data_IF_344117778011
#
_entry.id   IF_344117778011
#
_cell.length_a   1.000
_cell.length_b   1.000
_cell.length_c   1.000
_cell.angle_alpha   90.00
_cell.angle_beta   90.00
_cell.angle_gamma   90.00
#
_symmetry.space_group_name_H-M   'P 1'
#
loop_
_entity.id
_entity.type
_entity.pdbx_description
1 polymer ?
#
# COMPACT_ATOMS: atom_id res chain seq x y z
N UNK A 1 65.57 -38.92 -5.77
CA UNK A 1 64.06 -38.82 -5.00
C UNK A 1 63.30 -37.87 -5.65
N UNK A 2 62.17 -38.20 -6.16
CA UNK A 2 60.94 -37.46 -6.11
C UNK A 2 60.93 -36.94 -8.16
N UNK A 3 60.09 -38.04 -8.72
CA UNK A 3 58.92 -37.98 -8.92
C UNK A 3 58.87 -36.39 -10.28
N UNK A 4 58.29 -36.34 -11.39
CA UNK A 4 56.76 -36.14 -12.09
C UNK A 4 56.58 -34.75 -12.31
N UNK A 5 56.53 -34.20 -13.42
CA UNK A 5 55.55 -34.76 -14.04
C UNK A 5 55.21 -34.19 -15.68
N UNK A 6 54.91 -34.55 -16.82
CA UNK A 6 54.39 -34.14 -18.27
C UNK A 6 53.98 -32.54 -17.95
N UNK A 7 54.09 -31.75 -18.96
CA UNK A 7 53.99 -30.86 -19.51
C UNK A 7 53.03 -31.15 -20.90
N UNK A 8 51.66 -31.83 -20.43
CA UNK A 8 50.96 -31.67 -21.37
C UNK A 8 49.99 -30.98 -21.92
N UNK A 9 50.26 -30.82 -23.34
CA UNK A 9 49.71 -29.10 -24.29
C UNK A 9 48.29 -29.58 -24.50
N UNK A 10 47.09 -29.28 -23.56
CA UNK A 10 45.97 -29.29 -24.55
C UNK A 10 45.48 -28.13 -25.46
N UNK A 11 44.70 -28.43 -26.31
CA UNK A 11 44.50 -27.82 -27.58
C UNK A 11 43.29 -27.47 -27.26
N UNK A 12 43.37 -25.73 -27.40
CA UNK A 12 41.95 -24.78 -27.90
C UNK A 12 41.20 -25.25 -28.39
N UNK A 13 39.39 -25.22 -27.70
CA UNK A 13 38.69 -25.70 -28.04
C UNK A 13 38.14 -24.96 -29.83
N UNK A 14 37.59 -25.44 -30.34
CA UNK A 14 36.92 -25.14 -31.84
C UNK A 14 36.35 -23.76 -31.64
N UNK A 15 36.02 -22.56 -32.44
CA UNK A 15 35.43 -21.52 -32.81
C UNK A 15 34.25 -22.44 -33.81
N UNK A 16 32.77 -22.10 -32.61
CA UNK A 16 31.74 -22.26 -33.09
C UNK A 16 31.32 -21.27 -33.89
N UNK A 17 30.82 -21.72 -35.19
CA UNK A 17 30.28 -20.27 -36.34
C UNK A 17 28.83 -20.26 -36.06
N UNK A 18 28.53 -18.48 -35.46
CA UNK A 18 27.42 -18.42 -35.53
C UNK A 18 26.92 -17.34 -37.32
N UNK A 19 25.90 -19.11 -37.21
CA UNK A 19 25.18 -18.26 -39.02
C UNK A 19 24.41 -17.68 -38.89
N UNK A 20 24.45 -16.47 -39.93
CA UNK A 20 23.14 -15.29 -39.36
C UNK A 20 21.95 -15.72 -39.27
N UNK A 21 21.26 -15.14 -38.64
CA UNK A 21 19.96 -15.18 -38.10
C UNK A 21 18.94 -13.85 -39.38
N UNK A 22 17.75 -14.38 -39.98
CA UNK A 22 17.44 -13.31 -40.88
C UNK A 22 16.37 -12.68 -40.38
N UNK A 23 16.24 -11.35 -40.66
CA UNK A 23 15.32 -9.98 -40.91
C UNK A 23 14.37 -10.03 -40.16
N UNK A 24 14.60 -8.73 -38.86
CA UNK A 24 13.43 -7.59 -38.92
C UNK A 24 11.97 -7.84 -39.16
N UNK A 25 11.08 -8.59 -39.32
CA UNK A 25 9.76 -8.05 -39.56
C UNK A 25 8.46 -8.31 -38.32
N UNK A 26 8.21 -6.75 -38.26
CA UNK A 26 6.77 -6.91 -37.35
C UNK A 26 6.06 -7.38 -37.89
N UNK A 27 5.35 -8.04 -36.53
CA UNK A 27 3.87 -8.38 -36.97
C UNK A 27 3.00 -7.68 -37.23
N UNK A 28 1.94 -7.84 -38.07
CA UNK A 28 1.03 -7.33 -38.46
C UNK A 28 -0.16 -7.15 -37.89
N UNK A 29 -0.81 -6.36 -37.87
CA UNK A 29 -1.98 -5.76 -37.02
C UNK A 29 -3.04 -7.17 -37.42
N UNK A 30 -3.56 -7.73 -36.07
CA UNK A 30 -4.57 -8.73 -36.37
C UNK A 30 -5.91 -7.50 -36.64
N UNK A 31 -6.89 -7.96 -37.06
CA UNK A 31 -8.15 -6.78 -37.21
C UNK A 31 -8.70 -7.01 -36.16
N UNK A 32 -9.60 -6.14 -35.63
CA UNK A 32 -10.26 -5.83 -34.22
C UNK A 32 -11.39 -6.16 -34.28
N UNK A 33 -11.55 -7.26 -33.69
CA UNK A 33 -12.85 -8.14 -32.90
C UNK A 33 -13.77 -6.17 -32.59
N UNK A 34 -14.78 -6.28 -32.83
CA UNK A 34 -15.81 -5.26 -32.29
C UNK A 34 -15.92 -5.80 -30.77
N UNK A 35 -15.92 -4.71 -29.78
CA UNK A 35 -16.70 -5.07 -28.56
C UNK A 35 -18.08 -5.30 -28.82
N UNK A 36 -19.03 -6.62 -28.10
CA UNK A 36 -20.25 -6.97 -28.16
C UNK A 36 -20.76 -5.17 -27.72
N UNK A 37 -21.46 -4.46 -28.28
CA UNK A 37 -22.37 -3.26 -28.21
C UNK A 37 -23.37 -3.90 -26.94
N UNK A 38 -23.10 -3.40 -25.21
CA UNK A 38 -23.93 -3.83 -24.35
C UNK A 38 -25.28 -2.47 -24.52
N UNK A 39 -26.34 -3.41 -25.14
CA UNK A 39 -27.65 -2.49 -24.64
C UNK A 39 -27.54 -1.25 -23.16
N UNK A 40 -27.33 -0.62 -23.53
CA UNK A 40 -28.22 0.78 -22.50
C UNK A 40 -29.16 0.37 -22.30
N UNK A 41 -29.83 0.62 -21.08
CA UNK A 41 -31.29 0.55 -20.42
C UNK A 41 -32.31 -0.30 -21.04
N UNK A 42 -32.17 -1.18 -19.98
CA UNK A 42 -33.89 -1.47 -19.03
C UNK A 42 -33.29 -2.27 -17.90
N UNK A 43 -33.10 -1.75 -16.81
CA UNK A 43 -33.02 -2.34 -15.68
C UNK A 43 -33.61 -1.34 -14.43
N UNK A 44 -34.93 -0.52 -14.34
CA UNK A 44 -35.77 -0.34 -14.05
C UNK A 44 -36.82 -1.09 -13.56
N UNK A 45 -36.71 -2.51 -13.07
CA UNK A 45 -38.13 -2.77 -12.55
C UNK A 45 -37.54 -4.43 -11.59
N UNK A 46 -36.99 -4.16 -11.10
CA UNK A 46 -37.12 -5.62 -9.92
C UNK A 46 -36.66 -4.97 -8.39
N UNK A 47 -37.66 -4.32 -7.39
CA UNK A 47 -37.39 -4.93 -6.52
C UNK A 47 -37.57 -5.84 -6.21
N UNK A 48 -35.91 -6.48 -5.50
CA UNK A 48 -35.74 -8.31 -5.57
C UNK A 48 -36.50 -8.17 -4.26
N UNK A 49 -36.86 -9.45 -3.88
CA UNK A 49 -37.48 -10.44 -3.12
C UNK A 49 -35.84 -10.46 -2.31
N UNK A 50 -36.33 -10.07 -1.19
CA UNK A 50 -35.24 -10.08 -0.20
C UNK A 50 -35.21 -11.65 0.46
N UNK A 51 -33.91 -12.18 -0.01
CA UNK A 51 -33.56 -13.63 0.80
C UNK A 51 -33.11 -13.37 2.08
N UNK A 52 -34.13 -13.67 2.78
CA UNK A 52 -34.12 -13.36 4.59
C UNK A 52 -32.93 -14.35 5.29
N UNK A 53 -32.29 -14.72 4.35
CA UNK A 53 -31.22 -15.66 4.86
C UNK A 53 -29.51 -15.07 4.29
N UNK A 54 -29.64 -14.68 3.67
CA UNK A 54 -28.36 -13.56 3.27
C UNK A 54 -28.06 -12.34 3.80
N UNK A 55 -26.96 -12.67 4.48
CA UNK A 55 -26.62 -11.40 5.80
C UNK A 55 -24.94 -10.73 4.83
N UNK A 56 -25.19 -10.04 4.45
CA UNK A 56 -23.92 -9.11 4.20
C UNK A 56 -23.10 -8.41 5.28
N UNK A 57 -21.78 -9.07 5.60
CA UNK A 57 -20.77 -8.44 6.16
C UNK A 57 -20.03 -7.33 5.69
N UNK A 58 -19.75 -6.33 6.14
CA UNK A 58 -18.73 -5.83 6.37
C UNK A 58 -17.35 -6.01 7.41
N UNK A 59 -16.06 -6.55 6.65
CA UNK A 59 -14.95 -6.72 6.90
C UNK A 59 -13.68 -5.62 7.05
N UNK A 60 -13.22 -5.61 8.07
CA UNK A 60 -11.85 -4.92 8.04
C UNK A 60 -10.82 -5.57 7.99
N UNK A 61 -9.95 -5.58 7.35
CA UNK A 61 -8.60 -6.34 6.96
C UNK A 61 -6.94 -5.92 6.72
N UNK A 62 -6.49 -6.15 7.72
CA UNK A 62 -4.90 -5.82 7.52
C UNK A 62 -3.95 -7.07 7.28
N UNK A 63 -3.14 -6.10 6.09
CA UNK A 63 -2.24 -7.10 5.58
C UNK A 63 -0.44 -6.68 4.94
N UNK A 64 0.11 -7.48 4.80
CA UNK A 64 1.80 -7.20 4.63
C UNK A 64 1.44 -7.62 3.59
N UNK A 65 1.97 -6.23 2.63
CA UNK A 65 1.80 -6.44 0.95
C UNK A 65 2.76 -7.02 0.17
N UNK A 66 3.77 -7.38 0.26
CA UNK A 66 5.32 -7.75 -0.31
C UNK A 66 4.96 -9.44 -0.15
N UNK A 67 3.52 -10.14 0.19
CA UNK A 67 3.80 -11.35 0.31
C UNK A 67 2.33 -11.51 -0.95
N UNK A 68 1.69 -10.36 -1.27
CA UNK A 68 1.02 -10.91 -2.43
C UNK A 68 1.10 -9.77 -3.70
N UNK A 69 0.61 -10.25 -4.72
CA UNK A 69 0.43 -9.93 -6.30
C UNK A 69 -0.18 -8.72 -6.55
N UNK A 70 -0.56 -7.97 -5.15
CA UNK A 70 -2.09 -6.78 -5.19
C UNK A 70 -2.63 -7.62 -4.86
N UNK A 71 -4.22 -6.91 -4.38
CA UNK A 71 -5.53 -7.04 -3.73
C UNK A 71 -5.86 -7.53 -4.71
N UNK A 72 -6.01 -7.14 -5.67
CA UNK A 72 -7.36 -7.99 -7.02
C UNK A 72 -6.89 -9.14 -6.86
N UNK A 73 -8.00 -10.44 -6.96
CA UNK A 73 -7.96 -11.66 -7.38
C UNK A 73 -6.61 -11.82 -8.82
N UNK A 74 -6.56 -12.80 -9.27
CA UNK A 74 -5.81 -12.75 -10.21
C UNK A 74 -5.22 -14.02 -10.61
N UNK A 75 -5.37 -14.80 -11.68
CA UNK A 75 -5.74 -16.59 -12.16
C UNK A 75 -4.27 -17.47 -11.06
N UNK A 76 -3.22 -17.09 -11.61
CA UNK A 76 -1.98 -17.74 -11.27
C UNK A 76 -1.40 -17.23 -9.60
N UNK A 77 -1.85 -15.83 -9.03
CA UNK A 77 -1.06 -15.17 -8.29
C UNK A 77 -1.79 -15.07 -7.21
N UNK A 78 -1.36 -15.46 -5.99
CA UNK A 78 -1.39 -15.26 -4.09
C UNK A 78 -2.04 -13.95 -4.61
N UNK A 79 -3.22 -13.02 -3.94
CA UNK A 79 -3.91 -12.14 -4.03
C UNK A 79 -4.75 -11.70 -2.90
N UNK A 80 -4.62 -10.34 -2.13
CA UNK A 80 -5.35 -10.42 -0.78
C UNK A 80 -6.86 -10.74 -0.95
N UNK A 81 -7.75 -10.38 -1.84
CA UNK A 81 -8.97 -11.32 -2.30
C UNK A 81 -8.95 -12.58 -2.61
N UNK A 82 -7.97 -13.74 -3.03
CA UNK A 82 -7.96 -14.94 -3.29
C UNK A 82 -8.12 -15.78 -2.00
N UNK A 83 -6.61 -15.27 -1.35
CA UNK A 83 -6.37 -15.64 0.11
C UNK A 83 -8.24 -15.53 1.56
N UNK A 84 -8.69 -14.88 1.13
CA UNK A 84 -9.99 -14.22 1.85
C UNK A 84 -10.65 -15.07 1.15
N UNK A 85 -11.16 -15.26 0.18
CA UNK A 85 -12.20 -15.94 -0.62
C UNK A 85 -12.12 -17.20 -0.18
N UNK A 86 -11.05 -18.09 0.01
CA UNK A 86 -10.18 -19.00 0.34
C UNK A 86 -10.51 -19.67 1.61
N UNK A 87 -10.08 -18.67 2.77
CA UNK A 87 -10.92 -18.30 3.92
C UNK A 87 -12.13 -18.79 4.13
N UNK A 88 -13.16 -17.86 4.00
CA UNK A 88 -14.52 -18.11 3.55
C UNK A 88 -15.04 -19.36 3.14
N UNK A 89 -14.33 -19.66 2.07
CA UNK A 89 -14.92 -20.66 1.24
C UNK A 89 -14.56 -22.25 2.27
N UNK A 90 -13.70 -22.35 3.11
CA UNK A 90 -13.13 -23.23 3.94
C UNK A 90 -14.23 -23.12 5.46
N UNK A 91 -14.70 -21.61 5.77
CA UNK A 91 -15.21 -21.83 6.55
C UNK A 91 -16.83 -22.04 6.55
N UNK A 92 -17.35 -21.24 5.35
CA UNK A 92 -18.93 -21.35 5.45
C UNK A 92 -19.30 -22.64 4.37
N UNK A 93 -18.02 -23.43 3.34
CA UNK A 93 -18.47 -24.13 3.06
C UNK A 93 -18.92 -24.63 1.38
N UNK A 94 -19.21 -23.13 0.67
CA UNK A 94 -18.92 -22.60 -0.02
C UNK A 94 -18.20 -21.47 -0.81
N UNK A 95 -18.00 -21.00 -2.27
CA UNK A 95 -17.39 -19.81 -2.83
C UNK A 95 -18.37 -18.61 -2.23
N UNK A 96 -17.35 -17.38 -1.86
CA UNK A 96 -18.07 -16.31 -1.16
C UNK A 96 -17.10 -15.13 -1.97
N UNK A 97 -17.77 -14.49 -3.22
CA UNK A 97 -16.87 -13.89 -3.51
C UNK A 97 -16.45 -12.30 -2.15
N UNK A 98 -15.37 -12.15 -2.38
CA UNK A 98 -15.37 -10.51 -1.75
C UNK A 98 -14.99 -9.59 -2.68
N UNK A 99 -15.72 -8.26 -1.94
CA UNK A 99 -15.37 -7.35 -3.04
C UNK A 99 -14.36 -6.18 -2.41
N UNK A 100 -13.38 -5.63 -2.28
CA UNK A 100 -12.89 -4.67 -1.57
C UNK A 100 -13.35 -2.94 -1.63
N UNK A 101 -13.11 -2.37 -1.23
CA UNK A 101 -13.05 -1.09 -0.91
C UNK A 101 -11.56 -0.35 -1.88
N UNK A 102 -11.21 -0.77 -1.87
CA UNK A 102 -9.69 -0.46 -2.47
C UNK A 102 -9.30 -1.32 -3.12
N UNK A 103 -8.37 -1.24 -4.52
CA UNK A 103 -7.29 -2.15 -4.80
C UNK A 103 -5.87 -1.60 -4.66
N UNK A 104 -5.13 -2.56 -3.64
CA UNK A 104 -3.51 -2.22 -3.80
C UNK A 104 -2.81 -2.79 -4.53
N UNK A 105 -1.64 -2.55 -5.05
CA UNK A 105 -0.92 -2.77 -6.17
C UNK A 105 0.09 -3.61 -5.33
N UNK A 106 0.79 -4.86 -6.00
CA UNK A 106 1.63 -5.49 -5.73
C UNK A 106 2.63 -5.33 -4.37
N UNK A 107 3.05 -5.64 -3.59
CA UNK A 107 4.24 -4.71 -2.42
C UNK A 107 3.08 -3.95 -1.40
N UNK A 108 2.25 -3.41 -1.97
CA UNK A 108 1.56 -2.20 -1.07
C UNK A 108 0.56 -3.18 0.16
N UNK A 109 1.27 -2.37 1.10
CA UNK A 109 0.08 -2.82 2.48
C UNK A 109 -1.23 -2.21 2.70
N UNK A 110 -1.62 -2.65 3.78
CA UNK A 110 -2.93 -1.75 4.36
C UNK A 110 -2.38 -2.18 5.67
N UNK A 111 -3.22 -1.20 6.45
CA UNK A 111 -3.47 -1.02 8.03
C UNK A 111 -4.92 -1.35 8.29
N UNK A 112 -5.43 -0.80 7.22
CA UNK A 112 -7.30 -1.07 7.63
C UNK A 112 -7.73 -1.01 6.01
N UNK A 113 -7.68 -2.01 5.14
CA UNK A 113 -8.57 -2.19 3.56
C UNK A 113 -9.81 -2.88 4.29
N UNK A 114 -10.77 -2.41 3.88
CA UNK A 114 -12.06 -2.57 3.92
C UNK A 114 -13.36 -3.42 2.77
N UNK A 115 -13.70 -4.78 3.00
CA UNK A 115 -14.15 -5.52 2.02
C UNK A 115 -15.95 -5.64 2.90
N UNK A 116 -16.64 -6.32 1.63
CA UNK A 116 -17.56 -6.93 1.60
C UNK A 116 -18.03 -8.21 1.52
N UNK A 117 -18.63 -8.93 2.24
CA UNK A 117 -19.14 -10.29 1.22
C UNK A 117 -20.51 -10.60 1.79
N UNK A 118 -21.29 -11.69 1.10
CA UNK A 118 -22.90 -12.08 1.52
C UNK A 118 -22.27 -12.92 1.72
N UNK A 119 -23.06 -13.86 2.66
CA UNK A 119 -23.35 -15.12 3.27
C UNK A 119 -24.21 -15.33 4.09
N UNK A 120 -24.68 -16.69 3.25
CA UNK A 120 -25.98 -17.58 3.83
C UNK A 120 -25.51 -18.79 4.21
N UNK A 121 -26.09 -19.06 5.65
CA UNK A 121 -25.51 -19.96 6.58
C UNK A 121 -26.38 -21.33 6.14
N UNK A 122 -25.86 -22.65 5.46
CA UNK A 122 -26.54 -23.42 5.14
C UNK A 122 -26.52 -24.97 6.07
N UNK A 123 -27.05 -25.19 6.82
CA UNK A 123 -27.44 -26.67 7.90
C UNK A 123 -26.36 -27.76 6.94
N UNK A 124 -25.43 -28.05 7.70
CA UNK A 124 -24.44 -29.31 7.29
C UNK A 124 -25.58 -30.77 7.48
N UNK A 125 -26.26 -30.46 8.52
CA UNK A 125 -26.63 -31.95 9.32
C UNK A 125 -28.70 -31.85 8.39
N UNK A 126 -29.07 -30.67 7.68
CA UNK A 126 -29.96 -30.79 6.85
C UNK A 126 -29.84 -29.89 5.63
N UNK A 127 -29.34 -30.58 4.58
CA UNK A 127 -28.95 -29.60 3.61
C UNK A 127 -30.49 -28.92 3.01
N UNK A 128 -30.41 -27.73 2.61
CA UNK A 128 -31.41 -26.83 2.05
C UNK A 128 -32.27 -26.10 3.15
N UNK A 129 -31.65 -26.56 4.36
CA UNK A 129 -32.24 -25.60 5.61
C UNK A 129 -31.22 -24.05 6.04
N UNK A 130 -31.81 -23.34 5.43
CA UNK A 130 -31.17 -22.13 5.93
C UNK A 130 -31.32 -21.63 7.46
N UNK A 131 -29.84 -21.15 7.78
CA UNK A 131 -29.79 -21.15 9.58
C UNK A 131 -29.32 -19.34 9.85
N UNK A 132 -29.88 -18.94 10.93
CA UNK A 132 -29.70 -17.53 11.21
C UNK A 132 -28.61 -17.24 10.97
N UNK A 133 -27.60 -15.90 10.68
CA UNK A 133 -26.61 -15.13 10.33
C UNK A 133 -25.37 -15.74 11.28
N UNK A 134 -24.38 -15.87 11.20
CA UNK A 134 -23.20 -16.02 12.11
C UNK A 134 -23.39 -14.84 12.75
N UNK A 135 -23.20 -14.51 14.00
CA UNK A 135 -22.50 -13.52 14.83
C UNK A 135 -21.40 -12.71 14.20
N UNK A 136 -20.93 -11.79 13.95
CA UNK A 136 -19.74 -10.99 13.56
C UNK A 136 -18.79 -11.84 14.15
N UNK A 137 -18.71 -11.93 15.50
CA UNK A 137 -17.23 -12.33 15.98
C UNK A 137 -17.07 -13.72 15.83
N UNK A 138 -17.81 -14.62 15.54
CA UNK A 138 -17.62 -15.82 14.80
C UNK A 138 -17.25 -15.49 14.00
N UNK A 139 -17.77 -14.56 12.92
CA UNK A 139 -17.37 -14.72 11.71
C UNK A 139 -15.61 -14.26 11.35
N UNK A 140 -15.49 -13.57 11.88
CA UNK A 140 -14.26 -12.75 12.81
C UNK A 140 -13.22 -13.95 12.82
N UNK A 141 -13.01 -14.77 14.29
CA UNK A 141 -12.63 -15.73 14.48
C UNK A 141 -12.10 -17.02 13.73
N UNK A 142 -13.50 -17.18 13.10
CA UNK A 142 -13.35 -18.41 12.03
C UNK A 142 -12.73 -18.05 10.83
N UNK A 143 -12.51 -16.69 10.16
CA UNK A 143 -11.84 -16.39 8.86
C UNK A 143 -10.62 -16.26 9.28
N UNK A 144 -9.84 -15.68 10.68
CA UNK A 144 -8.79 -15.42 11.04
C UNK A 144 -8.27 -16.95 11.17
N UNK A 145 -8.74 -18.14 11.48
CA UNK A 145 -8.44 -19.11 12.05
C UNK A 145 -7.84 -19.92 10.77
N UNK A 146 -8.58 -19.63 9.56
CA UNK A 146 -7.88 -20.25 7.99
C UNK A 146 -6.99 -19.92 7.45
N UNK A 147 -6.69 -18.06 8.11
CA UNK A 147 -6.21 -17.03 7.11
C UNK A 147 -4.97 -17.59 8.09
N UNK A 148 -4.69 -17.66 9.07
CA UNK A 148 -3.43 -18.16 9.96
C UNK A 148 -2.28 -19.09 9.95
N UNK A 149 -3.02 -19.68 9.48
CA UNK A 149 -2.58 -21.41 8.67
C UNK A 149 -1.45 -21.05 7.27
N UNK A 150 -1.54 -19.97 6.68
CA UNK A 150 -0.62 -19.72 5.66
C UNK A 150 -0.14 -18.17 6.38
N UNK A 151 0.71 -18.34 7.08
CA UNK A 151 1.74 -17.29 7.05
C UNK A 151 1.44 -16.19 7.80
N UNK A 152 0.25 -16.00 8.26
CA UNK A 152 -0.14 -14.37 9.11
C UNK A 152 0.14 -13.59 8.63
N UNK A 153 -0.19 -13.05 7.54
CA UNK A 153 0.31 -12.11 6.47
C UNK A 153 -0.44 -11.51 6.07
N UNK A 154 -2.06 -11.22 6.98
CA UNK A 154 -3.05 -11.65 6.67
C UNK A 154 -4.21 -11.32 7.74
N UNK A 155 -5.05 -10.49 8.74
CA UNK A 155 -5.82 -11.01 9.21
C UNK A 155 -7.04 -9.79 9.44
N UNK A 156 -8.09 -10.39 9.29
CA UNK A 156 -9.04 -9.54 10.26
C UNK A 156 -9.25 -9.26 11.17
N UNK A 157 -9.44 -7.73 11.30
CA UNK A 157 -9.28 -6.96 12.57
C UNK A 157 -10.93 -6.77 12.80
N UNK A 158 -11.98 -6.45 12.06
CA UNK A 158 -13.39 -5.86 12.71
C UNK A 158 -14.09 -6.92 11.38
N UNK A 159 -15.55 -7.24 12.09
CA UNK A 159 -16.51 -7.16 11.11
C UNK A 159 -17.92 -6.84 11.82
N UNK A 160 -18.49 -6.50 10.74
CA UNK A 160 -20.06 -5.22 11.46
C UNK A 160 -21.21 -6.47 10.18
N UNK A 161 -22.57 -6.52 10.61
CA UNK A 161 -23.49 -6.70 9.73
C UNK A 161 -23.91 -5.39 9.33
N UNK A 162 -23.99 -5.28 7.66
CA UNK A 162 -24.57 -4.00 7.38
C UNK A 162 -25.46 -4.10 5.94
N UNK A 163 -26.45 -3.32 5.97
CA UNK A 163 -27.65 -3.40 4.77
C UNK A 163 -26.76 -3.91 3.56
N UNK A 164 -28.45 -5.04 2.85
CA UNK A 164 -27.52 -5.51 1.92
C UNK A 164 -27.48 -4.89 0.38
N UNK A 165 -27.80 -3.87 0.30
CA UNK A 165 -27.26 -2.12 -0.40
C UNK A 165 -25.84 -1.49 -0.13
N UNK A 166 -25.01 -2.22 1.03
CA UNK A 166 -24.07 -1.50 1.44
C UNK A 166 -23.58 -2.00 0.28
N UNK A 167 -22.09 -1.18 -0.44
CA UNK A 167 -21.27 -1.46 -1.01
C UNK A 167 -19.95 -0.96 -0.66
N UNK A 168 -19.36 -1.73 -0.49
CA UNK A 168 -17.45 -1.09 0.30
C UNK A 168 -16.84 -0.25 -0.51
N UNK A 169 -16.70 -0.36 -1.68
CA UNK A 169 -16.20 0.32 -2.98
C UNK A 169 -16.91 1.75 -2.88
N UNK A 170 -18.08 2.03 -3.37
CA UNK A 170 -18.94 3.38 -3.56
C UNK A 170 -19.48 3.90 -2.48
N UNK A 171 -19.82 3.73 -1.08
CA UNK A 171 -20.53 4.25 0.36
C UNK A 171 -19.39 4.73 1.01
N UNK A 172 -18.04 4.38 0.54
CA UNK A 172 -16.24 4.80 1.61
C UNK A 172 -16.81 6.29 0.79
N UNK A 173 -16.40 7.05 1.58
CA UNK A 173 -16.90 8.68 1.87
C UNK A 173 -15.14 9.51 1.48
N UNK A 174 -13.91 8.55 2.19
CA UNK A 174 -12.68 9.04 1.82
C UNK A 174 -11.61 7.59 2.45
N UNK A 175 -10.48 7.63 1.34
CA UNK A 175 -9.23 6.57 1.75
C UNK A 175 -8.29 7.91 2.21
N UNK A 176 -7.40 7.23 3.25
CA UNK A 176 -6.29 7.42 3.70
C UNK A 176 -5.22 6.78 3.50
N UNK A 177 -4.31 6.91 2.96
CA UNK A 177 -2.69 6.65 2.62
C UNK A 177 -1.62 7.23 3.59
N UNK A 178 -0.75 5.85 3.95
CA UNK A 178 0.68 6.44 4.59
C UNK A 178 1.73 6.16 3.79
N UNK A 179 2.31 6.41 3.44
CA UNK A 179 3.65 6.81 2.93
C UNK A 179 4.88 6.93 4.10
N UNK A 180 5.79 5.59 4.09
CA UNK A 180 6.96 5.70 4.93
C UNK A 180 8.46 5.65 4.45
N UNK A 181 9.10 6.51 5.14
CA UNK A 181 10.20 6.88 4.24
C UNK A 181 11.27 7.31 5.41
N UNK A 182 12.21 6.75 5.04
CA UNK A 182 13.71 6.59 5.92
C UNK A 182 14.47 6.99 5.19
N UNK A 183 15.19 7.89 6.04
CA UNK A 183 15.94 8.66 5.43
C UNK A 183 17.62 8.88 6.32
N UNK A 184 18.69 8.84 5.60
CA UNK A 184 20.44 8.48 6.49
C UNK A 184 21.05 7.46 5.62
N UNK A 185 22.41 7.55 5.55
CA UNK A 185 23.31 7.39 4.81
C UNK A 185 23.61 6.16 4.86
N UNK A 186 22.84 5.14 6.42
CA UNK A 186 23.61 3.88 6.76
C UNK A 186 22.20 2.93 6.03
N UNK A 187 22.69 1.58 5.91
CA UNK A 187 21.86 0.40 5.13
C UNK A 187 20.42 0.67 6.22
N UNK A 188 19.43 0.40 5.79
CA UNK A 188 17.87 -0.37 6.93
C UNK A 188 18.70 -1.47 7.64
N UNK A 189 18.03 -1.02 8.56
CA UNK A 189 17.57 -1.98 9.63
C UNK A 189 16.94 -3.07 9.21
N UNK A 190 17.11 -4.38 9.39
CA UNK A 190 16.02 -6.19 8.77
C UNK A 190 15.03 -6.21 9.58
N UNK A 191 14.36 -5.02 10.15
CA UNK A 191 13.23 -4.57 10.75
C UNK A 191 12.59 -3.59 9.74
N UNK A 192 13.05 -2.91 8.87
CA UNK A 192 12.25 -2.04 8.29
C UNK A 192 12.58 -2.21 6.72
N UNK A 193 13.29 -3.18 6.36
CA UNK A 193 13.30 -3.78 4.80
C UNK A 193 11.80 -3.95 4.49
N UNK A 194 11.22 -3.65 3.54
CA UNK A 194 9.91 -3.62 2.80
C UNK A 194 8.85 -3.42 3.80
N UNK A 195 9.20 -2.27 4.33
CA UNK A 195 8.05 -1.87 5.62
C UNK A 195 8.25 -0.10 4.77
N UNK A 196 8.97 0.23 4.62
CA UNK A 196 9.75 1.84 4.30
C UNK A 196 10.42 1.91 3.12
N UNK A 197 10.43 3.29 2.20
CA UNK A 197 11.39 3.23 1.43
C UNK A 197 12.71 3.92 2.14
N UNK A 198 13.90 3.56 1.49
CA UNK A 198 15.04 4.38 2.01
C UNK A 198 15.35 5.31 1.45
N UNK A 199 15.70 6.32 1.44
CA UNK A 199 16.65 7.07 0.79
C UNK A 199 17.39 7.71 1.50
N UNK A 200 19.28 7.38 1.38
CA UNK A 200 20.17 7.58 1.54
C UNK A 200 20.65 9.14 2.41
N UNK A 201 19.98 10.16 1.11
CA UNK A 201 19.69 11.59 1.39
C UNK A 201 19.47 12.13 2.44
N UNK A 202 19.80 13.15 3.03
CA UNK A 202 18.66 13.94 4.23
C UNK A 202 17.58 15.03 3.15
N UNK A 203 16.58 14.97 4.01
CA UNK A 203 15.15 15.06 3.50
C UNK A 203 15.04 16.97 4.14
N UNK A 204 14.95 17.53 2.84
CA UNK A 204 14.41 19.38 3.29
C UNK A 204 12.68 19.12 3.22
N UNK A 205 12.06 19.25 4.27
CA UNK A 205 11.02 19.06 4.99
C UNK A 205 10.05 20.45 4.79
N UNK A 206 10.50 21.40 4.85
CA UNK A 206 9.91 22.28 4.37
C UNK A 206 9.81 23.17 3.33
N UNK A 207 10.95 22.45 2.13
CA UNK A 207 10.69 22.27 0.80
C UNK A 207 9.07 21.55 0.68
N UNK A 208 8.98 20.41 1.03
CA UNK A 208 8.30 19.17 1.02
C UNK A 208 6.66 19.91 1.07
N UNK A 209 6.95 20.19 2.40
CA UNK A 209 5.43 20.38 3.04
C UNK A 209 5.32 21.75 2.41
N UNK A 210 5.70 22.85 1.61
CA UNK A 210 5.33 23.47 0.62
C UNK A 210 4.95 23.24 -0.87
N UNK A 211 5.74 22.00 -1.66
CA UNK A 211 5.19 21.13 -2.42
C UNK A 211 4.09 20.24 -2.15
N UNK A 212 4.03 19.61 -0.82
CA UNK A 212 2.38 19.25 -0.85
C UNK A 212 1.15 20.19 -0.84
N UNK A 213 1.60 21.30 -0.60
CA UNK A 213 0.21 22.77 -0.30
C UNK A 213 -0.14 22.64 -1.64
N UNK A 214 0.62 22.82 -2.78
CA UNK A 214 0.13 23.07 -3.96
C UNK A 214 -0.47 21.72 -4.95
N UNK A 215 -0.31 20.47 -4.30
CA UNK A 215 -1.53 19.50 -4.56
C UNK A 215 -2.57 19.47 -4.17
N UNK A 216 -2.70 19.83 -2.92
CA UNK A 216 -3.50 19.58 -2.24
C UNK A 216 -4.69 20.57 -2.97
N UNK A 217 -6.06 19.89 -2.60
CA UNK A 217 -7.36 20.88 -3.92
C UNK A 217 -7.58 19.86 -4.52
N UNK A 218 -8.16 20.81 -6.09
CA UNK A 218 -8.95 20.46 -7.19
C UNK A 218 -8.27 20.38 -8.13
N UNK A 219 -7.80 19.12 -9.32
CA UNK A 219 -6.64 19.73 -9.82
C UNK A 219 -7.00 18.75 -11.21
N UNK A 220 -6.35 18.67 -12.09
CA UNK A 220 -6.08 17.54 -13.04
C UNK A 220 -4.58 16.71 -12.68
N UNK A 221 -4.99 15.69 -12.45
CA UNK A 221 -4.09 14.79 -11.85
C UNK A 221 -3.31 13.78 -12.53
N UNK A 222 -3.52 13.79 -14.20
CA UNK A 222 -2.55 13.50 -15.65
C UNK A 222 -1.43 13.88 -15.47
N UNK A 223 -0.48 14.33 -14.63
CA UNK A 223 0.86 14.25 -14.74
C UNK A 223 1.33 12.84 -13.74
N UNK A 224 0.09 12.50 -13.18
CA UNK A 224 0.15 11.59 -10.91
C UNK A 224 -0.75 10.18 -12.13
N UNK A 225 -0.91 10.09 -13.24
CA UNK A 225 -2.17 8.84 -13.50
C UNK A 225 -0.91 7.94 -14.63
N UNK A 226 -0.82 6.61 -14.05
CA UNK A 226 -0.06 5.63 -14.30
C UNK A 226 -1.36 5.30 -15.58
N UNK A 227 -0.14 4.49 -16.93
CA UNK A 227 -0.94 3.98 -18.07
C UNK A 227 -1.50 2.67 -17.31
N UNK A 228 -2.44 2.34 -17.92
CA UNK A 228 -3.75 1.36 -17.60
C UNK A 228 -4.53 1.86 -16.48
N UNK A 229 -4.73 3.18 -16.11
CA UNK A 229 -5.86 3.70 -15.08
C UNK A 229 -7.10 3.64 -15.68
N UNK A 230 -7.81 3.03 -15.67
CA UNK A 230 -9.40 2.72 -16.26
C UNK A 230 -10.69 4.29 -15.57
N UNK A 231 -9.73 4.86 -14.59
CA UNK A 231 -10.72 6.00 -14.15
C UNK A 231 -11.31 7.03 -15.58
N UNK A 232 -12.18 7.60 -15.87
CA UNK A 232 -12.83 8.02 -16.76
C UNK A 232 -12.43 9.68 -17.22
N UNK A 233 -12.01 10.19 -15.39
CA UNK A 233 -11.55 11.41 -15.55
C UNK A 233 -10.11 11.51 -14.80
N UNK A 234 -8.98 12.15 -15.19
CA UNK A 234 -8.14 12.29 -14.03
C UNK A 234 -8.25 13.38 -12.95
N UNK A 235 -10.04 14.01 -13.29
CA UNK A 235 -9.83 15.39 -12.19
C UNK A 235 -10.07 14.64 -10.76
N UNK A 236 -9.35 15.07 -9.76
CA UNK A 236 -9.39 14.73 -8.18
C UNK A 236 -9.64 15.97 -7.39
N UNK A 237 -10.05 15.37 -6.23
CA UNK A 237 -9.95 16.30 -4.60
C UNK A 237 -8.75 15.88 -3.60
N UNK A 238 -7.94 16.10 -3.62
CA UNK A 238 -7.02 15.76 -2.74
C UNK A 238 -7.40 16.80 -1.58
N UNK A 239 -8.02 16.21 -0.33
CA UNK A 239 -8.57 16.62 1.01
C UNK A 239 -7.01 17.33 1.54
N UNK A 240 -6.24 16.03 1.59
CA UNK A 240 -4.83 16.21 2.35
C UNK A 240 -3.42 15.69 1.86
N UNK A 241 -2.48 16.27 1.70
CA UNK A 241 -1.53 16.01 1.39
C UNK A 241 -0.05 16.54 2.06
N UNK A 242 0.27 15.50 3.36
CA UNK A 242 1.43 16.59 4.03
C UNK A 242 2.39 15.22 4.59
N UNK A 243 3.40 16.06 4.92
CA UNK A 243 4.53 15.63 5.58
C UNK A 243 4.92 15.66 6.55
N UNK A 244 5.07 14.41 7.65
CA UNK A 244 5.33 14.93 9.28
C UNK A 244 6.75 13.85 9.58
N UNK A 245 7.87 14.67 10.27
CA UNK A 245 8.67 13.74 11.07
C UNK A 245 8.17 13.16 12.22
N UNK A 246 8.64 11.62 12.31
CA UNK A 246 8.19 11.16 13.26
C UNK A 246 9.41 10.43 13.99
N UNK A 247 9.09 10.21 15.11
CA UNK A 247 10.25 8.80 15.75
C UNK A 247 10.53 7.67 15.06
N UNK A 248 11.24 6.88 14.58
CA UNK A 248 10.94 5.57 14.16
C UNK A 248 10.04 4.86 15.30
N UNK A 249 9.42 4.05 14.58
CA UNK A 249 8.31 2.99 15.88
C UNK A 249 8.87 2.27 15.77
N UNK A 250 10.07 1.51 16.65
CA UNK A 250 10.32 0.32 17.00
C UNK A 250 9.98 0.34 18.68
N UNK A 251 9.11 -0.82 18.65
CA UNK A 251 8.60 -1.32 20.12
C UNK A 251 9.71 -1.63 21.38
N UNK A 252 11.11 -1.48 20.39
CA UNK A 252 12.21 -2.22 21.78
C UNK A 252 13.26 -0.94 21.12
N UNK A 253 13.03 0.13 22.27
CA UNK A 253 14.00 1.00 22.39
C UNK A 253 14.88 0.76 23.28
N UNK A 254 16.39 0.80 22.54
CA UNK A 254 17.85 0.41 22.96
C UNK A 254 17.99 0.81 24.43
N UNK A 255 18.86 0.65 25.02
CA UNK A 255 18.80 1.08 26.61
C UNK A 255 18.84 2.52 26.80
N UNK A 256 19.85 3.68 25.56
CA UNK A 256 20.45 4.44 25.97
C UNK A 256 19.30 5.37 25.32
N UNK A 257 18.21 4.66 24.32
CA UNK A 257 16.93 5.15 24.27
C UNK A 257 15.70 5.65 25.00
N UNK A 258 16.16 4.24 26.10
CA UNK A 258 15.07 4.41 27.14
C UNK A 258 15.63 5.69 28.28
N UNK A 259 16.35 5.96 28.16
CA UNK A 259 17.13 6.64 28.79
C UNK A 259 16.68 8.66 28.72
N UNK A 260 17.07 8.46 27.29
CA UNK A 260 16.67 9.57 26.58
C UNK A 260 15.02 10.35 26.61
N UNK A 261 14.39 9.28 26.07
CA UNK A 261 12.68 8.99 26.25
C UNK A 261 12.12 9.51 27.71
N UNK A 262 12.82 9.08 29.06
CA UNK A 262 12.31 9.35 30.18
C UNK A 262 12.89 11.27 30.48
N UNK A 263 13.59 11.74 29.53
CA UNK A 263 14.40 13.31 29.65
C UNK A 263 12.79 13.94 28.83
N UNK A 264 12.11 13.28 27.78
CA UNK A 264 11.18 13.53 26.98
C UNK A 264 9.34 13.41 27.99
N UNK A 265 9.59 12.68 28.32
CA UNK A 265 8.23 12.33 29.35
C UNK A 265 7.98 12.90 31.00
N UNK A 266 9.49 13.30 31.11
CA UNK A 266 9.32 14.59 32.28
C UNK A 266 8.83 15.88 31.89
N UNK A 267 9.30 16.45 30.45
CA UNK A 267 8.70 17.62 30.26
C UNK A 267 7.89 17.84 29.56
N UNK A 268 6.61 16.56 28.89
CA UNK A 268 5.41 16.54 28.59
C UNK A 268 4.38 16.66 29.45
N UNK A 269 4.99 16.24 30.62
CA UNK A 269 4.07 17.08 32.25
C UNK A 269 4.00 17.86 33.24
N UNK A 270 4.87 18.59 32.28
CA UNK A 270 5.29 20.40 33.63
C UNK A 270 3.99 21.32 32.29
N UNK A 271 3.91 21.52 31.36
CA UNK A 271 3.35 22.55 30.24
C UNK A 271 1.67 22.41 30.30
N UNK A 272 1.32 23.05 31.22
CA UNK A 272 -0.14 23.66 31.54
C UNK A 272 0.08 24.87 32.16
N UNK A 273 1.04 25.97 31.69
CA UNK A 273 1.25 27.15 31.64
C UNK A 273 2.21 27.68 30.44
N UNK A 274 1.30 29.06 30.13
CA UNK A 274 1.70 29.93 29.39
C UNK A 274 3.03 30.33 29.65
N UNK A 275 4.42 30.72 28.54
CA UNK A 275 4.27 31.79 27.57
C UNK A 275 5.98 31.15 26.63
N UNK A 276 5.67 32.14 25.49
CA UNK A 276 6.51 32.55 24.54
C UNK A 276 7.84 32.14 24.93
N UNK A 277 8.78 31.44 24.63
CA UNK A 277 10.06 31.62 23.41
C UNK A 277 10.67 30.81 22.41
N UNK A 278 10.10 30.77 21.18
CA UNK A 278 11.00 29.70 20.22
C UNK A 278 12.55 29.97 20.44
N UNK A 279 13.51 28.46 21.18
CA UNK A 279 14.71 28.58 20.65
C UNK A 279 15.51 27.20 21.13
N UNK A 280 15.80 26.86 20.33
CA UNK A 280 16.92 25.74 19.86
C UNK A 280 16.61 24.57 20.59
N UNK A 281 16.20 23.51 20.09
CA UNK A 281 16.60 22.08 20.62
C UNK A 281 18.07 22.00 19.32
N UNK A 282 18.80 22.40 20.28
CA UNK A 282 20.45 22.03 20.21
C UNK A 282 20.37 20.33 19.91
N UNK A 283 20.55 19.86 19.02
CA UNK A 283 20.96 18.07 18.90
C UNK A 283 22.22 18.56 19.31
N UNK A 284 22.71 17.62 20.89
CA UNK A 284 23.42 17.36 21.58
C UNK A 284 24.76 16.59 21.01
N UNK A 285 25.60 17.07 20.10
CA UNK A 285 26.90 16.84 19.79
C UNK A 285 27.77 15.84 20.57
N UNK A 286 27.31 14.76 21.36
CA UNK A 286 28.44 13.94 22.22
C UNK A 286 29.17 13.63 21.79
N UNK A 287 30.00 14.35 21.21
CA UNK A 287 31.48 13.45 21.47
C UNK A 287 31.78 12.09 22.38
N UNK A 288 31.75 11.25 21.91
CA UNK A 288 31.43 10.05 23.32
C UNK A 288 31.86 8.63 21.94
N UNK A 289 32.92 8.18 22.19
CA UNK A 289 33.47 6.87 21.70
C UNK A 289 32.16 6.11 21.03
N UNK A 290 32.23 5.83 19.97
CA UNK A 290 31.13 5.04 19.23
C UNK A 290 30.86 3.26 19.84
N UNK A 291 29.62 3.67 21.28
CA UNK A 291 29.62 2.37 22.12
C UNK A 291 28.96 1.60 21.39
N UNK A 292 30.13 0.31 22.00
CA UNK A 292 29.42 -1.29 21.31
C UNK A 292 28.13 -1.39 21.36
N UNK A 293 27.71 -1.90 19.86
CA UNK A 293 25.90 -2.33 19.70
C UNK A 293 25.10 -0.76 19.57
N UNK A 294 25.43 -0.13 19.39
CA UNK A 294 24.65 0.82 18.86
C UNK A 294 23.86 0.76 17.39
N UNK A 295 22.75 1.16 17.47
CA UNK A 295 21.59 0.78 15.76
C UNK A 295 21.83 2.15 15.16
N UNK A 296 22.25 2.60 14.25
CA UNK A 296 22.13 4.06 13.64
C UNK A 296 20.82 4.12 13.30
N UNK A 297 19.85 4.97 13.41
CA UNK A 297 18.80 5.82 13.28
C UNK A 297 18.89 6.58 11.83
N UNK A 298 17.79 5.67 11.16
CA UNK A 298 17.10 7.28 10.16
C UNK A 298 16.15 7.76 10.66
N UNK A 299 16.06 8.93 9.86
CA UNK A 299 14.63 9.67 10.25
C UNK A 299 13.30 9.43 9.41
N UNK A 300 12.75 9.02 10.22
CA UNK A 300 11.35 8.70 9.65
C UNK A 300 10.25 9.43 9.61
N UNK A 301 10.09 9.43 8.15
CA UNK A 301 8.88 10.78 7.69
C UNK A 301 7.52 9.96 7.08
N UNK A 302 6.47 10.15 7.32
CA UNK A 302 5.17 9.80 7.01
C UNK A 302 4.72 10.94 6.02
N UNK A 303 4.48 10.09 4.80
CA UNK A 303 3.41 11.24 3.94
C UNK A 303 2.39 10.88 3.72
N UNK A 304 1.13 11.49 4.53
CA UNK A 304 -0.15 11.67 5.03
C UNK A 304 -0.99 11.88 3.74
N UNK A 305 -1.56 10.91 2.73
CA UNK A 305 -2.84 11.78 1.75
C UNK A 305 -3.69 11.20 1.94
N UNK A 306 -5.00 12.40 1.77
CA UNK A 306 -6.46 11.61 2.14
C UNK A 306 -7.58 12.26 0.94
N UNK A 307 -8.31 11.53 0.09
CA UNK A 307 -8.92 11.86 -0.49
C UNK A 307 -10.48 10.90 -0.65
N UNK A 308 -11.12 11.60 -1.07
CA UNK A 308 -12.31 10.62 -1.62
C UNK A 308 -11.96 9.20 -2.57
N UNK A 309 -11.11 9.21 -3.53
CA UNK A 309 -10.72 8.38 -4.60
C UNK A 309 -9.43 8.76 -5.20
N UNK A 310 -8.42 7.98 -5.61
CA UNK A 310 -6.97 8.02 -6.14
C UNK A 310 -7.03 7.34 -7.49
N UNK A 311 -6.37 8.35 -8.27
CA UNK A 311 -5.85 7.46 -9.97
C UNK A 311 -4.86 6.10 -9.44
N UNK A 312 -4.56 5.73 -10.76
CA UNK A 312 -3.69 4.40 -10.90
C UNK A 312 -2.37 5.06 -10.29
N UNK A 313 -1.59 4.34 -9.60
CA UNK A 313 -0.16 5.10 -9.20
C UNK A 313 -0.59 6.31 -8.26
N UNK A 314 -1.80 7.15 -7.95
CA UNK A 314 -1.50 8.46 -7.94
C UNK A 314 -0.52 8.97 -6.84
N UNK A 315 -0.47 8.26 -5.69
CA UNK A 315 -0.07 8.39 -4.64
C UNK A 315 1.71 8.16 -4.54
N UNK A 316 1.78 6.81 -5.18
CA UNK A 316 3.55 6.88 -5.40
C UNK A 316 4.07 7.93 -6.35
N UNK A 317 3.19 8.23 -7.10
CA UNK A 317 3.93 9.19 -8.29
C UNK A 317 4.11 10.60 -7.50
N UNK A 318 3.01 11.03 -6.32
CA UNK A 318 3.55 12.20 -5.68
C UNK A 318 4.26 12.22 -4.92
N UNK A 319 4.49 11.02 -4.38
CA UNK A 319 5.55 11.01 -3.19
C UNK A 319 6.59 10.86 -4.04
N UNK A 320 7.02 10.05 -5.74
CA UNK A 320 8.73 10.31 -6.02
C UNK A 320 8.78 11.73 -6.00
N UNK A 321 7.54 12.37 -6.60
CA UNK A 321 8.20 14.48 -6.64
C UNK A 321 8.82 14.69 -5.59
N UNK A 322 7.34 14.84 -4.50
CA UNK A 322 7.99 14.93 -2.92
C UNK A 322 8.90 14.37 -2.29
N UNK A 323 9.77 12.97 -2.87
CA UNK A 323 11.55 12.69 -2.30
C UNK A 323 12.39 13.87 -3.30
N UNK A 324 12.29 14.18 -4.25
CA UNK A 324 12.64 14.61 -5.70
C UNK A 324 13.00 15.86 -5.47
N UNK A 325 11.75 16.13 -4.50
CA UNK A 325 12.03 18.00 -3.69
C UNK A 325 12.94 17.95 -2.62
N UNK A 326 12.40 17.14 -1.26
CA UNK A 326 13.23 17.14 -0.59
C UNK A 326 14.76 16.49 -1.15
N UNK A 327 15.04 15.91 -1.69
CA UNK A 327 16.27 16.06 -2.10
C UNK A 327 17.39 17.46 -3.08
N UNK A 328 16.57 18.28 -3.02
CA UNK A 328 16.61 18.98 -3.94
C UNK A 328 16.98 19.25 -5.47
N UNK A 329 16.32 17.86 -6.45
CA UNK A 329 16.67 17.81 -7.55
C UNK A 329 15.20 18.74 -8.32
N UNK A 330 14.35 18.97 -7.58
CA UNK A 330 12.99 19.82 -7.99
C UNK A 330 12.75 20.77 -6.97
N UNK A 331 12.52 21.94 -7.86
CA UNK A 331 11.95 23.14 -7.04
C UNK A 331 10.81 23.01 -6.54
N UNK A 332 10.09 23.66 -5.69
CA UNK A 332 8.79 23.62 -5.52
C UNK A 332 7.83 23.83 -6.72
N UNK A 333 8.65 25.61 -7.31
CA UNK A 333 7.83 25.84 -8.46
C UNK A 333 7.73 24.30 -9.92
N UNK A 334 8.73 23.32 -9.31
CA UNK A 334 8.42 22.45 -10.77
C UNK A 334 7.68 21.44 -10.48
N UNK A 335 7.35 21.75 -9.16
CA UNK A 335 5.62 20.95 -8.75
C UNK A 335 4.62 21.52 -9.59
N UNK A 336 4.34 22.85 -9.33
CA UNK A 336 3.48 23.12 -10.01
C UNK A 336 2.98 23.39 -11.51
N UNK A 337 4.81 23.19 -12.60
CA UNK A 337 4.95 23.09 -13.92
C UNK A 337 4.86 21.67 -14.25
N UNK A 338 4.64 20.17 -13.24
CA UNK A 338 4.51 19.26 -13.49
C UNK A 338 3.43 19.01 -13.46
N UNK A 339 2.43 19.64 -12.05
CA UNK A 339 0.86 19.71 -12.23
C UNK A 339 0.51 19.94 -13.94
N UNK A 340 0.89 21.26 -13.68
CA UNK A 340 0.53 21.79 -15.25
C UNK A 340 0.22 21.03 -16.61
N UNK A 341 1.49 20.17 -16.65
CA UNK A 341 2.10 20.03 -17.48
C UNK A 341 1.18 18.30 -18.28
N UNK A 342 0.44 18.40 -17.34
CA UNK A 342 -0.65 16.82 -17.90
C UNK A 342 -0.13 15.74 -18.25
N UNK A 343 0.78 15.54 -18.01
CA UNK A 343 1.66 13.94 -18.67
C UNK A 343 2.50 13.01 -17.96
N UNK A 344 2.46 12.19 -17.36
CA UNK A 344 3.02 11.26 -16.90
C UNK A 344 4.96 11.26 -16.65
N UNK A 345 5.38 11.88 -18.10
CA UNK A 345 6.63 11.58 -18.24
C UNK A 345 7.41 12.74 -17.58
N UNK A 346 6.83 13.84 -17.54
CA UNK A 346 6.71 14.77 -16.49
C UNK A 346 7.31 14.66 -14.98
N UNK A 347 7.30 13.34 -14.47
CA UNK A 347 6.79 13.09 -13.12
C UNK A 347 8.27 12.57 -12.78
N UNK A 348 8.75 12.66 -11.49
CA UNK A 348 10.02 11.38 -10.81
C UNK A 348 9.59 10.28 -11.20
N UNK A 349 10.52 9.05 -10.76
CA UNK A 349 10.68 7.87 -10.62
C UNK A 349 9.80 7.78 -9.79
N UNK A 350 8.66 7.00 -10.06
CA UNK A 350 7.44 6.78 -8.87
C UNK A 350 7.93 5.66 -8.02
N UNK A 351 7.46 6.50 -6.08
CA UNK A 351 7.97 5.64 -5.00
C UNK A 351 7.79 3.99 -5.26
N UNK A 352 8.39 3.32 -4.58
CA UNK A 352 8.79 1.99 -4.36
C UNK A 352 7.38 1.12 -3.53
N UNK A 353 6.62 0.29 -3.88
CA UNK A 353 5.58 0.05 -3.14
C UNK A 353 5.21 -0.36 -1.54
N UNK A 354 5.87 -0.81 -1.58
CA UNK A 354 6.18 -1.28 0.19
C UNK A 354 6.55 -0.16 1.33
N UNK A 355 7.16 1.10 1.00
CA UNK A 355 6.54 2.40 1.61
C UNK A 355 5.12 2.70 1.84
N UNK A 356 3.97 2.14 1.14
CA UNK A 356 2.87 2.51 1.08
C UNK A 356 1.71 2.06 1.69
N UNK A 357 1.04 2.13 2.81
CA UNK A 357 -0.19 1.78 3.39
C UNK A 357 -1.42 2.31 3.12
N UNK A 358 -2.05 1.54 2.77
CA UNK A 358 -3.45 1.81 3.26
C UNK A 358 -4.06 1.95 4.43
N UNK A 359 -4.00 3.12 4.84
CA UNK A 359 -3.94 3.69 6.56
C UNK A 359 -5.91 3.24 6.78
N UNK A 360 -6.75 3.92 6.26
CA UNK A 360 -8.14 3.91 6.77
C UNK A 360 -9.26 4.01 5.84
N UNK A 361 -10.01 3.47 5.73
CA UNK A 361 -11.05 3.52 4.84
C UNK A 361 -12.41 4.28 5.26
N UNK A 362 -13.24 5.59 5.55
CA UNK A 362 -14.37 6.58 6.09
C UNK A 362 -15.42 5.93 5.28
N UNK A 363 -16.81 5.57 6.39
CA UNK A 363 -17.73 5.22 6.06
C UNK A 363 -18.63 6.07 6.82
N UNK A 364 -20.02 6.12 6.52
CA UNK A 364 -21.18 6.62 7.47
C UNK A 364 -21.74 4.98 7.63
N UNK A 365 -21.53 4.69 8.39
CA UNK A 365 -22.17 3.47 8.71
C UNK A 365 -23.34 3.37 9.65
N UNK A 366 -24.30 2.92 9.27
CA UNK A 366 -25.69 2.89 9.87
C UNK A 366 -26.28 2.38 11.73
#
# INVERSE_FOLDING_TARGET
MSNEGEEDRHPSPPKRQLSPSPDTTRPTKLPKSEPPRVPAEQSETAMGQRNPGLQRYLVAVEYIGTRFSGSQKQPTCRTVVGALEEAFQKFIGQPVPVHCSSRTDAGVHALSNVCHVDVERISKRKPGEVLPPHDPGVVRRAVNHFLQKNEGDIMVTDVRCVPPDFHARFKALERTYHYRILSGPEPLSAFEKDRSWHVPEDLDIAAMKRACSILVGHHDFSSFRAAGCQANSPMRTLDELAVTELLPALYFPSIMERSSTKLLDLDACRSFSTSSDASDVKTVKSESGQEFGHRPRHCCFVVTVRARSFLYHQVRLMVGVLKSVGIGDLTVSDVERILDAKTVTAASPMAPACGLYLGNVKYDLP
#
